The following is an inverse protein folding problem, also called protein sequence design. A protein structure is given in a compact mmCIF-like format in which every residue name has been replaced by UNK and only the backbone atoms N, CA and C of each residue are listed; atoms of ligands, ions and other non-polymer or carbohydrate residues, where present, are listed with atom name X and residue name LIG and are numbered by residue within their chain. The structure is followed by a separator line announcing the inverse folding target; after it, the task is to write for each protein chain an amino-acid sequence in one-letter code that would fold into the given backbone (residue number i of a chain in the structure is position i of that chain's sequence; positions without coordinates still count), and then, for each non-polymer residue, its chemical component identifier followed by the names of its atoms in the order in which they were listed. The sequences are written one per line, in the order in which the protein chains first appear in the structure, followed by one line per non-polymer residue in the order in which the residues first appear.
data_IF_318365783651
#
_entry.id   IF_318365783651
#
_cell.length_a   1.000
_cell.length_b   1.000
_cell.length_c   1.000
_cell.angle_alpha   90.00
_cell.angle_beta   90.00
_cell.angle_gamma   90.00
#
_symmetry.space_group_name_H-M   'P 1'
#
loop_
_entity.id
_entity.type
_entity.pdbx_description
1 polymer ?
#
# COMPACT_ATOMS: atom_id res chain seq x y z
N UNK A 1 70.35 -22.07 46.79
CA UNK A 1 70.63 -21.77 45.41
C UNK A 1 69.31 -21.89 44.76
N UNK A 2 68.30 -20.55 43.92
CA UNK A 2 67.40 -21.43 43.11
C UNK A 2 67.60 -21.03 41.80
N UNK A 3 67.70 -21.54 40.86
CA UNK A 3 68.03 -21.64 39.69
C UNK A 3 66.68 -20.31 39.33
N UNK A 4 67.26 -19.22 38.50
CA UNK A 4 65.72 -18.56 37.94
C UNK A 4 65.31 -19.32 36.55
N UNK A 5 64.11 -19.79 36.30
CA UNK A 5 63.29 -20.52 35.28
C UNK A 5 63.28 -19.39 33.82
N UNK A 6 64.26 -20.46 32.80
CA UNK A 6 64.38 -19.87 31.35
C UNK A 6 62.81 -19.75 31.01
N UNK A 7 62.84 -18.37 30.83
CA UNK A 7 61.81 -17.90 30.53
C UNK A 7 62.02 -17.58 28.51
N UNK A 8 62.44 -18.46 28.07
CA UNK A 8 62.93 -18.94 26.83
C UNK A 8 61.35 -18.87 25.52
N UNK A 9 60.76 -19.97 26.48
CA UNK A 9 59.81 -21.10 25.62
C UNK A 9 58.22 -19.09 25.97
N UNK A 10 58.04 -18.69 26.92
CA UNK A 10 57.43 -17.52 26.75
C UNK A 10 57.74 -16.85 26.06
N UNK A 11 59.13 -16.17 25.56
CA UNK A 11 59.70 -15.21 24.61
C UNK A 11 59.42 -15.57 22.90
N UNK A 12 59.42 -17.29 23.26
CA UNK A 12 59.45 -18.45 21.87
C UNK A 12 57.77 -17.84 21.31
N UNK A 13 56.82 -18.29 22.25
CA UNK A 13 55.41 -17.89 22.24
C UNK A 13 55.41 -17.11 21.70
N UNK A 14 55.77 -15.78 22.40
CA UNK A 14 55.22 -13.99 22.39
C UNK A 14 55.57 -13.91 20.41
N UNK A 15 56.57 -14.55 19.75
CA UNK A 15 57.25 -14.26 18.52
C UNK A 15 56.40 -14.62 18.17
N UNK A 16 55.96 -16.00 18.08
CA UNK A 16 54.63 -16.69 17.52
C UNK A 16 53.37 -16.17 17.14
N UNK A 17 53.24 -15.30 18.20
CA UNK A 17 51.95 -14.80 18.55
C UNK A 17 51.84 -13.25 17.85
N UNK A 18 53.05 -12.57 17.91
CA UNK A 18 53.44 -11.29 17.05
C UNK A 18 53.39 -11.31 15.66
N UNK A 19 54.31 -13.06 15.20
CA UNK A 19 54.35 -12.96 13.81
C UNK A 19 52.66 -13.15 13.22
N UNK A 20 51.97 -14.28 13.84
CA UNK A 20 50.46 -14.56 13.51
C UNK A 20 49.90 -13.13 13.42
N UNK A 21 49.90 -12.04 14.22
CA UNK A 21 48.97 -10.68 14.25
C UNK A 21 49.39 -10.18 13.09
N UNK A 22 51.08 -10.10 12.60
CA UNK A 22 51.27 -9.53 12.22
C UNK A 22 50.57 -9.90 10.48
N UNK A 23 50.78 -11.15 10.24
CA UNK A 23 50.05 -11.52 9.24
C UNK A 23 48.54 -11.43 8.92
N UNK A 24 47.52 -11.21 9.93
CA UNK A 24 46.12 -10.71 10.22
C UNK A 24 46.40 -9.44 9.41
N UNK A 25 47.18 -8.55 10.30
CA UNK A 25 47.64 -7.19 9.94
C UNK A 25 47.73 -6.73 8.40
N UNK A 26 49.02 -7.74 7.70
CA UNK A 26 48.95 -7.52 6.34
C UNK A 26 47.74 -8.54 5.62
N UNK A 27 47.07 -9.06 5.90
CA UNK A 27 45.58 -9.23 5.07
C UNK A 27 44.64 -8.55 5.36
N UNK A 28 44.75 -7.73 6.28
CA UNK A 28 43.53 -6.80 6.58
C UNK A 28 44.11 -5.34 5.60
N UNK A 29 45.38 -5.23 5.24
CA UNK A 29 46.07 -4.01 4.55
C UNK A 29 45.91 -4.47 3.34
N UNK A 30 46.33 -5.83 2.78
CA UNK A 30 45.99 -5.88 1.34
C UNK A 30 44.47 -6.01 0.91
N UNK A 31 43.38 -6.21 2.07
CA UNK A 31 41.92 -6.36 2.18
C UNK A 31 41.71 -4.81 1.78
N UNK A 32 42.13 -4.08 2.39
CA UNK A 32 41.76 -2.62 2.31
C UNK A 32 42.54 -1.83 1.09
N UNK A 33 43.32 -2.34 1.06
CA UNK A 33 44.11 -1.21 -0.65
C UNK A 33 43.85 -1.85 -1.43
N UNK A 34 43.31 -3.05 -1.69
CA UNK A 34 43.30 -4.03 -3.30
C UNK A 34 41.79 -3.70 -3.22
N UNK A 35 40.67 -3.93 -2.73
CA UNK A 35 39.50 -3.79 -2.26
C UNK A 35 38.84 -2.12 -1.66
N UNK A 36 39.48 -0.99 -2.21
CA UNK A 36 39.02 0.03 -1.65
C UNK A 36 37.36 -0.31 -1.95
N UNK A 37 36.79 -0.32 -0.36
CA UNK A 37 35.47 -0.04 -0.34
C UNK A 37 34.68 0.38 -0.94
N UNK A 38 34.27 0.58 -2.51
CA UNK A 38 33.55 1.15 -3.62
C UNK A 38 32.23 1.53 -2.14
N UNK A 39 32.46 2.62 -1.74
CA UNK A 39 31.20 3.35 -1.65
C UNK A 39 30.09 3.06 -2.41
N UNK A 40 29.04 1.77 -1.88
CA UNK A 40 28.28 1.47 -3.08
C UNK A 40 26.95 2.12 -2.70
N UNK A 41 27.59 3.35 -3.08
CA UNK A 41 26.19 4.57 -3.12
C UNK A 41 25.10 3.75 -3.60
N UNK A 42 24.42 3.67 -2.53
CA UNK A 42 23.13 3.09 -2.72
C UNK A 42 21.80 3.75 -3.62
N UNK A 43 22.05 4.03 -4.58
CA UNK A 43 21.23 4.97 -5.65
C UNK A 43 19.84 4.52 -5.41
N UNK A 44 18.67 4.79 -4.26
CA UNK A 44 17.39 4.18 -4.80
C UNK A 44 16.89 4.34 -5.63
N UNK A 45 17.03 2.88 -6.73
CA UNK A 45 15.81 2.70 -7.69
C UNK A 45 15.02 3.31 -7.88
N UNK A 46 14.88 4.68 -9.60
CA UNK A 46 13.83 5.04 -9.80
C UNK A 46 12.80 3.54 -9.51
N UNK A 47 11.65 3.71 -9.16
CA UNK A 47 10.56 2.44 -9.29
C UNK A 47 9.33 3.41 -9.54
N UNK A 48 7.99 3.01 -10.23
CA UNK A 48 6.87 3.10 -10.39
C UNK A 48 6.15 3.87 -9.65
N UNK A 49 5.49 5.01 -9.65
CA UNK A 49 4.81 5.74 -8.16
C UNK A 49 3.58 5.01 -7.73
N UNK A 50 2.91 4.51 -8.93
CA UNK A 50 1.78 3.47 -8.86
C UNK A 50 1.61 2.07 -9.45
N UNK A 51 1.08 1.51 -8.82
CA UNK A 51 0.60 0.30 -9.47
C UNK A 51 -1.34 0.05 -9.87
N UNK A 52 -1.13 -0.08 -10.89
CA UNK A 52 -2.95 -0.51 -11.80
C UNK A 52 -3.47 -1.83 -11.68
N UNK A 53 -4.25 -2.00 -10.69
CA UNK A 53 -4.30 -3.81 -10.39
C UNK A 53 -4.70 -3.99 -11.89
N UNK A 54 -4.66 -5.63 -12.15
CA UNK A 54 -5.59 -5.99 -13.35
C UNK A 54 -7.02 -6.37 -12.87
N UNK A 55 -7.68 -6.06 -14.48
CA UNK A 55 -8.85 -6.46 -14.38
C UNK A 55 -9.16 -8.15 -14.19
N UNK A 56 -10.02 -8.34 -13.66
CA UNK A 56 -10.80 -10.02 -13.86
C UNK A 56 -12.17 -9.90 -14.68
N UNK A 57 -12.06 -11.21 -15.79
CA UNK A 57 -13.21 -11.22 -16.80
C UNK A 57 -13.61 -13.00 -16.41
N UNK A 58 -15.18 -12.55 -16.98
CA UNK A 58 -15.43 -14.33 -17.34
C UNK A 58 -14.93 -14.77 -18.19
N UNK A 59 -15.19 -15.60 -18.82
CA UNK A 59 -15.07 -16.57 -20.24
C UNK A 59 -15.72 -15.90 -21.21
N UNK A 60 -16.80 -14.95 -20.93
CA UNK A 60 -17.46 -14.05 -21.93
C UNK A 60 -17.14 -12.86 -21.89
N UNK A 61 -15.99 -12.14 -21.45
CA UNK A 61 -15.27 -10.63 -21.56
C UNK A 61 -16.42 -10.08 -20.51
N UNK A 62 -16.91 -10.42 -19.58
CA UNK A 62 -17.51 -9.56 -18.77
C UNK A 62 -16.73 -9.18 -17.40
N UNK A 63 -16.65 -8.06 -16.72
CA UNK A 63 -16.02 -7.92 -15.62
C UNK A 63 -16.59 -8.35 -14.37
N UNK A 64 -15.67 -9.28 -14.13
CA UNK A 64 -15.68 -9.52 -12.27
C UNK A 64 -15.38 -8.27 -10.84
N UNK A 65 -14.37 -8.10 -11.22
CA UNK A 65 -13.65 -7.21 -10.78
C UNK A 65 -12.74 -6.44 -11.86
N UNK A 66 -12.89 -4.80 -11.28
CA UNK A 66 -11.88 -4.09 -11.37
C UNK A 66 -11.54 -2.81 -10.86
N UNK A 67 -10.38 -1.75 -10.99
CA UNK A 67 -9.54 -1.44 -10.03
C UNK A 67 -10.47 0.06 -10.43
N UNK A 68 -10.96 0.66 -9.80
CA UNK A 68 -12.15 2.28 -9.70
C UNK A 68 -11.59 2.97 -9.00
N UNK A 69 -11.01 4.48 -9.72
CA UNK A 69 -10.96 5.27 -8.33
C UNK A 69 -12.55 5.90 -7.51
N UNK A 70 -11.90 5.84 -6.10
CA UNK A 70 -13.14 6.49 -5.29
C UNK A 70 -12.76 7.93 -4.74
N UNK A 71 -13.68 8.73 -4.20
CA UNK A 71 -13.33 9.75 -3.65
C UNK A 71 -13.92 10.31 -2.27
N UNK A 72 -13.00 10.07 -0.96
CA UNK A 72 -13.39 9.94 0.00
C UNK A 72 -13.18 11.42 0.84
N UNK A 73 -14.11 11.98 1.64
CA UNK A 73 -14.28 12.88 2.28
C UNK A 73 -13.65 12.99 3.96
N UNK A 74 -13.00 13.97 3.88
CA UNK A 74 -11.82 13.51 5.13
C UNK A 74 -11.87 15.10 6.23
N UNK A 75 -11.93 14.89 7.22
CA UNK A 75 -12.12 15.94 8.27
C UNK A 75 -10.44 16.60 9.12
N UNK A 76 -10.14 17.52 8.76
CA UNK A 76 -8.76 18.03 9.64
C UNK A 76 -9.65 18.85 10.99
N UNK A 77 -9.85 18.01 11.78
CA UNK A 77 -10.76 18.42 13.21
C UNK A 77 -10.04 19.70 13.58
N UNK A 78 -8.20 19.16 13.73
CA UNK A 78 -7.58 20.60 14.26
C UNK A 78 -7.60 22.04 13.92
N UNK A 79 -7.74 21.77 12.48
CA UNK A 79 -8.53 22.90 11.60
C UNK A 79 -9.79 23.46 11.75
N UNK A 80 -10.88 22.68 11.89
CA UNK A 80 -12.45 23.22 12.01
C UNK A 80 -12.41 23.80 12.84
N UNK A 81 -12.86 25.55 12.55
CA UNK A 81 -13.69 26.31 13.87
C UNK A 81 -14.64 25.76 14.54
N UNK A 82 -15.72 25.60 13.30
CA UNK A 82 -16.81 25.65 13.26
C UNK A 82 -17.15 23.86 13.02
N UNK A 83 -17.70 23.17 13.58
CA UNK A 83 -17.96 21.78 13.15
C UNK A 83 -19.00 22.15 12.51
N UNK A 84 -20.29 22.37 13.46
CA UNK A 84 -21.65 22.80 12.41
C UNK A 84 -21.88 23.19 10.93
N UNK A 85 -20.65 24.82 10.92
CA UNK A 85 -21.33 25.00 9.57
C UNK A 85 -20.50 24.47 8.70
N UNK A 86 -19.15 23.05 8.82
CA UNK A 86 -18.97 22.55 7.80
C UNK A 86 -19.63 21.62 7.54
N UNK A 87 -20.13 21.16 8.42
CA UNK A 87 -21.19 19.67 8.47
C UNK A 87 -22.41 19.85 7.61
N UNK A 88 -22.84 20.99 7.67
CA UNK A 88 -24.00 21.33 7.21
C UNK A 88 -23.55 21.78 5.92
N UNK A 89 -22.06 22.35 5.35
CA UNK A 89 -22.01 22.29 3.79
C UNK A 89 -21.24 21.17 3.60
N UNK A 90 -21.17 20.04 3.56
CA UNK A 90 -20.83 18.97 3.36
C UNK A 90 -21.96 18.06 3.34
N UNK A 91 -22.70 17.62 4.04
CA UNK A 91 -23.79 17.08 3.84
C UNK A 91 -24.71 16.24 2.53
N UNK A 92 -24.97 17.74 1.87
CA UNK A 92 -25.49 17.24 1.01
C UNK A 92 -24.91 16.39 -0.35
N UNK A 93 -23.59 16.70 -0.08
CA UNK A 93 -22.71 15.99 -1.39
C UNK A 93 -22.40 15.21 -0.84
N UNK A 94 -21.80 14.15 0.60
CA UNK A 94 -22.06 12.98 1.16
C UNK A 94 -22.92 12.47 1.35
N UNK A 95 -24.36 12.82 1.37
CA UNK A 95 -25.86 11.87 0.99
C UNK A 95 -25.61 11.59 2.75
N UNK A 96 -25.65 12.28 3.55
CA UNK A 96 -26.01 12.22 5.21
C UNK A 96 -26.56 13.76 5.47
N UNK A 97 -27.27 13.56 6.32
CA UNK A 97 -27.34 14.67 7.59
C UNK A 97 -26.69 15.34 8.02
N UNK A 98 -26.56 16.57 8.26
CA UNK A 98 -26.01 17.17 9.26
C UNK A 98 -25.19 16.79 10.46
N UNK A 99 -26.36 16.43 11.11
CA UNK A 99 -26.07 15.89 12.36
C UNK A 99 -25.19 14.27 12.42
N UNK A 100 -25.58 13.26 11.37
CA UNK A 100 -24.65 12.25 10.86
C UNK A 100 -23.48 12.92 10.56
N UNK A 101 -23.10 14.14 9.89
CA UNK A 101 -21.40 14.31 9.57
C UNK A 101 -20.76 14.95 10.85
N UNK A 102 -22.05 15.18 11.97
CA UNK A 102 -20.98 15.49 13.19
C UNK A 102 -20.78 14.72 14.15
N UNK A 103 -21.66 13.68 14.43
CA UNK A 103 -21.73 12.59 14.95
C UNK A 103 -20.64 11.35 14.86
N UNK A 104 -20.72 11.87 13.24
CA UNK A 104 -19.43 10.51 12.69
C UNK A 104 -17.91 11.58 12.94
N UNK A 105 -17.97 12.69 12.64
CA UNK A 105 -16.53 13.53 13.54
C UNK A 105 -16.00 13.55 14.41
N UNK A 106 -17.33 13.35 15.88
CA UNK A 106 -16.83 13.42 17.16
C UNK A 106 -16.57 12.16 17.51
N UNK A 107 -16.20 10.68 16.32
CA UNK A 107 -15.68 9.65 16.87
C UNK A 107 -14.07 9.71 16.69
N UNK A 108 -13.73 10.68 16.20
CA UNK A 108 -12.49 10.70 15.87
C UNK A 108 -11.63 12.17 16.51
N UNK A 109 -10.53 12.20 16.41
CA UNK A 109 -9.97 13.44 17.43
C UNK A 109 -8.76 14.51 16.61
N UNK A 110 -8.70 14.00 15.54
CA UNK A 110 -7.68 14.86 14.59
C UNK A 110 -8.02 14.69 13.11
N UNK A 111 -8.53 13.56 12.29
CA UNK A 111 -8.52 13.25 11.16
C UNK A 111 -9.54 12.57 11.34
N UNK A 112 -10.29 12.84 10.54
CA UNK A 112 -12.22 11.85 10.49
C UNK A 112 -12.74 11.55 9.30
N UNK A 113 -12.60 10.28 8.74
CA UNK A 113 -13.41 10.08 7.86
C UNK A 113 -14.85 9.91 7.76
N UNK A 114 -15.62 10.95 7.30
CA UNK A 114 -16.52 11.28 6.91
C UNK A 114 -17.31 10.41 5.91
N UNK A 115 -16.78 9.92 4.83
CA UNK A 115 -17.24 9.10 3.96
C UNK A 115 -16.09 8.36 3.22
N UNK A 116 -16.06 7.28 2.99
CA UNK A 116 -15.19 6.28 2.17
C UNK A 116 -15.21 6.59 0.66
N UNK A 117 -16.30 6.39 0.06
CA UNK A 117 -17.09 7.00 -1.59
C UNK A 117 -18.12 7.81 -1.32
N UNK A 118 -17.94 8.67 -1.95
CA UNK A 118 -18.77 10.18 -2.66
C UNK A 118 -19.07 9.70 -4.10
N UNK A 119 -19.84 10.08 -4.89
CA UNK A 119 -20.27 10.08 -6.10
C UNK A 119 -19.66 10.93 -7.16
N UNK A 120 -18.78 10.82 -8.13
CA UNK A 120 -17.75 10.91 -8.90
C UNK A 120 -18.39 13.06 -8.99
N UNK A 121 -19.90 12.43 -10.09
CA UNK A 121 -20.45 13.56 -10.01
C UNK A 121 -20.42 15.04 -9.01
N UNK A 122 -20.59 14.49 -7.95
CA UNK A 122 -20.54 15.30 -6.86
C UNK A 122 -19.10 16.43 -6.18
N UNK A 123 -18.75 15.41 -6.68
CA UNK A 123 -16.82 16.00 -6.00
C UNK A 123 -16.41 17.64 -6.64
N UNK A 124 -16.92 17.65 -8.56
CA UNK A 124 -16.23 19.17 -8.74
C UNK A 124 -17.57 20.37 -7.68
N UNK A 125 -18.36 19.89 -7.92
CA UNK A 125 -19.50 20.73 -6.86
C UNK A 125 -18.82 20.93 -5.38
N UNK A 126 -18.82 20.02 -4.92
CA UNK A 126 -18.01 19.98 -3.46
C UNK A 126 -16.48 20.62 -3.51
N UNK A 127 -15.71 20.78 -4.44
CA UNK A 127 -14.45 21.30 -3.99
C UNK A 127 -14.83 22.78 -4.35
N UNK A 128 -15.97 23.04 -5.56
CA UNK A 128 -16.36 24.98 -5.99
C UNK A 128 -16.72 25.48 -4.20
N UNK A 129 -17.69 24.49 -3.40
CA UNK A 129 -18.18 25.14 -2.59
C UNK A 129 -17.00 25.36 -1.74
N UNK A 130 -16.07 24.42 -0.98
CA UNK A 130 -15.27 24.44 -0.60
C UNK A 130 -13.77 25.95 -0.38
N UNK A 131 -13.70 25.68 -2.06
CA UNK A 131 -12.79 26.98 -2.11
C UNK A 131 -13.52 28.43 -1.66
N UNK A 132 -15.22 28.37 -1.94
CA UNK A 132 -15.92 29.40 -2.02
C UNK A 132 -15.98 30.04 -0.73
N UNK A 133 -16.13 28.69 0.31
CA UNK A 133 -15.96 29.14 2.18
C UNK A 133 -14.73 29.33 2.24
N UNK A 134 -13.41 28.63 1.82
CA UNK A 134 -12.13 28.99 1.96
C UNK A 134 -11.59 27.47 3.14
N UNK A 135 -12.57 26.29 3.22
CA UNK A 135 -12.64 25.49 3.83
C UNK A 135 -11.65 24.73 3.52
N UNK A 136 -10.55 24.97 2.66
CA UNK A 136 -9.57 24.20 1.45
C UNK A 136 -8.75 23.04 2.85
N UNK A 137 -8.59 23.69 3.51
CA UNK A 137 -7.83 23.03 4.71
C UNK A 137 -8.41 22.46 5.74
N UNK A 138 -9.77 22.36 6.25
CA UNK A 138 -10.70 21.70 6.90
C UNK A 138 -10.64 20.41 6.40
N UNK A 139 -11.68 20.36 4.98
CA UNK A 139 -11.96 19.32 4.42
C UNK A 139 -11.02 19.27 3.04
N UNK A 140 -10.94 17.79 3.36
CA UNK A 140 -10.16 17.27 2.18
C UNK A 140 -10.75 16.07 1.51
N UNK A 141 -10.54 16.37 0.19
CA UNK A 141 -11.35 15.22 -0.69
C UNK A 141 -10.13 14.78 -1.50
N UNK A 142 -9.80 13.35 -1.35
CA UNK A 142 -9.09 12.68 -1.65
C UNK A 142 -9.28 11.59 -2.38
N UNK A 143 -8.89 11.42 -3.67
CA UNK A 143 -9.31 10.06 -5.04
C UNK A 143 -7.92 8.87 -4.08
N UNK A 144 -8.04 7.85 -4.05
CA UNK A 144 -8.08 6.61 -3.86
C UNK A 144 -8.40 6.01 -4.44
N UNK A 145 -7.84 4.80 -4.85
CA UNK A 145 -8.32 3.56 -5.58
C UNK A 145 -8.33 2.48 -5.05
N UNK A 146 -9.35 1.68 -5.52
CA UNK A 146 -9.83 0.81 -4.10
C UNK A 146 -10.82 -0.37 -5.92
N UNK A 147 -11.41 -1.99 -5.33
CA UNK A 147 -11.63 -2.59 -6.31
C UNK A 147 -13.37 -2.65 -5.99
N UNK A 148 -14.21 -2.93 -7.04
CA UNK A 148 -15.86 -3.05 -7.62
C UNK A 148 -15.34 -4.37 -8.03
N UNK A 149 -16.68 -4.80 -7.60
CA UNK A 149 -17.18 -6.44 -8.25
C UNK A 149 -17.95 -5.86 -8.40
N UNK A 150 -18.37 -5.54 -9.87
CA UNK A 150 -19.81 -5.66 -10.68
C UNK A 150 -21.07 -6.68 -10.15
N UNK A 151 -20.38 -8.32 -10.19
CA UNK A 151 -21.32 -9.54 -10.01
C UNK A 151 -21.69 -9.09 -8.79
N UNK A 152 -21.82 -8.35 -7.79
CA UNK A 152 -21.87 -8.57 -6.48
C UNK A 152 -21.76 -9.54 -5.26
N UNK A 153 -22.73 -10.68 -5.17
CA UNK A 153 -22.60 -12.08 -4.78
C UNK A 153 -22.15 -13.13 -5.37
N UNK A 154 -22.68 -12.97 -6.57
CA UNK A 154 -22.18 -13.67 -7.39
C UNK A 154 -20.85 -14.08 -7.78
N UNK A 155 -20.59 -15.72 -7.54
CA UNK A 155 -19.20 -15.94 -7.62
C UNK A 155 -17.98 -15.42 -6.57
N UNK A 156 -18.87 -14.52 -5.66
CA UNK A 156 -17.98 -13.63 -4.84
C UNK A 156 -16.95 -14.74 -3.68
N UNK A 157 -17.43 -15.58 -3.71
CA UNK A 157 -16.17 -16.75 -3.01
C UNK A 157 -15.39 -16.98 -3.85
N UNK A 158 -15.61 -17.80 -5.38
CA UNK A 158 -14.46 -17.73 -5.94
C UNK A 158 -13.49 -16.35 -6.36
N UNK A 159 -14.14 -15.85 -6.59
CA UNK A 159 -13.44 -14.08 -7.12
C UNK A 159 -12.47 -14.13 -5.36
N UNK A 160 -13.29 -13.65 -4.09
CA UNK A 160 -12.25 -13.21 -3.04
C UNK A 160 -12.87 -12.14 -2.74
N UNK A 161 -11.93 -11.12 -2.24
CA UNK A 161 -11.56 -9.52 -2.09
C UNK A 161 -10.28 -9.19 -1.45
N UNK A 162 -10.07 -7.73 -1.29
CA UNK A 162 -8.68 -7.29 -1.14
C UNK A 162 -8.67 -7.06 0.16
N UNK A 163 -7.83 -6.61 0.97
CA UNK A 163 -7.91 -5.42 1.85
C UNK A 163 -7.99 -4.15 2.03
N UNK A 164 -7.63 -3.52 3.13
CA UNK A 164 -7.50 -1.66 2.92
C UNK A 164 -6.40 -1.71 2.40
N UNK A 165 -5.29 -2.31 2.78
CA UNK A 165 -3.73 -2.64 1.80
C UNK A 165 -3.68 -2.64 0.41
N UNK A 166 -4.79 -2.66 -0.06
CA UNK A 166 -5.26 -3.06 -1.82
C UNK A 166 -4.74 -4.82 -2.23
N UNK A 167 -4.32 -5.47 -0.94
CA UNK A 167 -3.61 -7.03 -1.43
C UNK A 167 -4.95 -8.02 -1.41
N UNK A 168 -4.82 -9.00 -2.25
CA UNK A 168 -5.79 -10.06 -2.17
C UNK A 168 -5.66 -11.25 -1.17
N UNK A 169 -7.33 -11.51 -0.31
CA UNK A 169 -6.72 -12.15 1.03
C UNK A 169 -7.56 -13.24 0.99
N UNK A 170 -8.40 -13.36 -0.29
CA UNK A 170 -8.91 -14.58 -0.62
C UNK A 170 -9.49 -15.16 -2.00
N UNK A 171 -9.77 -16.36 -2.27
CA UNK A 171 -9.95 -16.10 -3.71
C UNK A 171 -9.47 -16.44 -4.88
N UNK A 172 -9.60 -16.06 -6.03
CA UNK A 172 -8.79 -15.40 -7.15
C UNK A 172 -8.00 -14.70 -6.64
N UNK A 173 -8.40 -13.43 -5.92
CA UNK A 173 -8.06 -12.07 -5.84
C UNK A 173 -6.41 -12.58 -4.92
N UNK A 174 -6.80 -13.43 -4.04
CA UNK A 174 -4.92 -14.23 -3.46
C UNK A 174 -4.32 -14.84 -3.84
N UNK A 175 -4.86 -15.72 -4.87
CA UNK A 175 -4.16 -16.80 -6.04
C UNK A 175 -3.35 -16.27 -7.10
N UNK A 176 -3.90 -15.02 -7.44
CA UNK A 176 -3.85 -14.37 -8.66
C UNK A 176 -3.34 -12.76 -8.29
N UNK A 177 -2.49 -12.59 -7.07
CA UNK A 177 -2.17 -11.31 -6.39
C UNK A 177 -0.92 -10.94 -7.37
N UNK A 178 0.07 -11.83 -7.28
CA UNK A 178 1.24 -11.63 -8.39
C UNK A 178 1.35 -10.94 -9.65
N UNK A 179 -0.19 -11.64 -10.36
CA UNK A 179 -0.06 -11.57 -11.29
C UNK A 179 -0.92 -9.82 -11.55
N UNK A 180 -2.30 -9.83 -10.73
CA UNK A 180 -2.96 -8.79 -10.73
C UNK A 180 -1.93 -7.36 -10.25
N UNK A 181 -1.44 -7.48 -9.34
CA UNK A 181 -0.84 -6.79 -8.46
C UNK A 181 0.36 -6.63 -8.47
N UNK A 182 1.45 -6.70 -9.47
CA UNK A 182 2.73 -7.20 -9.38
C UNK A 182 4.00 -5.56 -8.67
N UNK A 183 5.19 -6.29 -8.36
CA UNK A 183 5.55 -5.23 -7.91
C UNK A 183 6.28 -4.14 -8.25
N UNK A 184 6.10 -3.02 -8.09
CA UNK A 184 6.58 -1.85 -9.01
C UNK A 184 7.96 -1.79 -9.95
N UNK A 185 7.76 -1.20 -11.12
CA UNK A 185 8.85 -1.39 -11.95
C UNK A 185 9.72 -1.19 -11.70
N UNK A 186 11.31 -1.14 -11.92
CA UNK A 186 12.16 -0.74 -11.63
C UNK A 186 12.63 0.46 -12.86
N UNK A 187 12.50 1.53 -13.18
CA UNK A 187 12.56 2.09 -14.63
C UNK A 187 12.36 4.01 -14.48
N UNK A 188 12.08 3.92 -15.60
CA UNK A 188 11.42 5.37 -15.58
C UNK A 188 9.30 5.17 -15.87
N UNK A 189 8.86 4.11 -16.01
CA UNK A 189 7.35 4.18 -15.92
C UNK A 189 7.23 4.56 -14.53
N UNK A 190 6.01 5.66 -14.75
CA UNK A 190 5.44 6.59 -13.94
C UNK A 190 4.00 5.08 -13.22
N UNK A 191 4.27 4.29 -13.69
CA UNK A 191 2.92 3.53 -13.28
C UNK A 191 3.17 2.13 -14.16
N UNK A 192 3.08 1.15 -13.03
CA UNK A 192 2.80 -0.86 -13.25
C UNK A 192 2.06 -0.89 -13.80
N UNK A 193 1.41 -1.93 -14.51
CA UNK A 193 -0.08 -2.60 -14.96
C UNK A 193 0.09 -3.75 -14.50
N UNK A 194 -1.04 -4.47 -13.38
CA UNK A 194 -1.16 -5.92 -13.51
C UNK A 194 -1.29 -6.49 -14.79
N UNK A 195 -1.40 -7.85 -14.51
CA UNK A 195 -2.05 -8.42 -15.65
C UNK A 195 -3.49 -8.45 -15.13
N UNK A 196 -4.36 -8.42 -17.03
CA UNK A 196 -5.88 -8.87 -16.85
C UNK A 196 -5.73 -10.46 -16.71
N UNK A 197 -7.08 -10.78 -15.97
CA UNK A 197 -6.94 -12.57 -16.16
C UNK A 197 -8.16 -13.04 -16.42
N UNK A 198 -8.60 -13.78 -17.43
CA UNK A 198 -9.71 -14.38 -17.34
C UNK A 198 -10.14 -15.40 -17.16
N UNK A 199 -11.08 -15.68 -16.54
CA UNK A 199 -11.81 -16.78 -15.76
C UNK A 199 -12.49 -18.05 -16.97
N UNK A 200 -12.46 -18.97 -16.40
CA UNK A 200 -13.05 -20.26 -17.05
C UNK A 200 -14.47 -19.86 -16.85
N UNK A 201 -14.88 -19.14 -15.52
CA UNK A 201 -16.24 -18.85 -15.16
C UNK A 201 -17.24 -18.43 -16.46
N UNK A 202 -18.32 -18.94 -16.26
CA UNK A 202 -19.02 -18.70 -16.96
C UNK A 202 -20.57 -17.83 -15.93
N UNK A 203 -20.49 -15.99 -15.83
CA UNK A 203 -21.35 -15.79 -15.02
C UNK A 203 -23.14 -16.12 -15.91
N UNK A 204 -23.20 -16.31 -16.68
CA UNK A 204 -24.77 -16.61 -16.49
C UNK A 204 -25.28 -17.71 -15.75
N UNK A 205 -24.44 -18.99 -15.69
CA UNK A 205 -24.44 -20.06 -15.32
C UNK A 205 -24.43 -19.87 -14.07
N UNK A 206 -23.37 -18.86 -13.66
CA UNK A 206 -22.80 -18.77 -11.63
C UNK A 206 -24.23 -18.40 -11.43
N UNK A 207 -24.94 -17.69 -12.31
CA UNK A 207 -26.23 -16.54 -11.95
C UNK A 207 -27.15 -17.54 -11.63
N UNK A 208 -27.58 -18.76 -13.03
CA UNK A 208 -28.48 -19.62 -12.47
C UNK A 208 -28.34 -20.48 -11.35
N UNK A 209 -27.09 -20.94 -10.83
CA UNK A 209 -26.43 -21.72 -9.70
C UNK A 209 -26.86 -21.10 -8.43
N UNK A 210 -26.90 -19.63 -8.26
CA UNK A 210 -26.86 -19.19 -7.15
C UNK A 210 -28.38 -19.07 -6.65
N UNK A 211 -29.42 -18.31 -7.73
CA UNK A 211 -30.76 -18.57 -7.62
C UNK A 211 -30.86 -19.70 -7.28
N UNK A 212 -30.63 -20.83 -7.89
CA UNK A 212 -31.11 -22.13 -7.09
C UNK A 212 -31.10 -22.19 -5.77
N UNK A 213 -29.47 -21.97 -5.57
CA UNK A 213 -29.22 -22.29 -4.01
C UNK A 213 -30.08 -21.24 -3.21
N UNK A 214 -30.80 -20.29 -3.47
CA UNK A 214 -31.72 -19.57 -2.50
C UNK A 214 -32.83 -20.01 -2.24
N UNK A 215 -33.03 -20.97 -3.12
CA UNK A 215 -34.25 -21.62 -3.15
C UNK A 215 -34.93 -22.33 -1.97
#
# INVERSE_FOLDING_TARGET
MATSPKHSYIRFFAVVVALLLGSILVRLAFMTLHNPIASKTYTNPQVASKVVRGTIYDRNHRILAIQTPYWGVYFHLNAIKDLQLVSELVAPYVQMSPQQVQDKANEYTTYAQIKARIDENQVPALLAALEKHKLTKEVTVEKRLGRTYPALFHASQTLGFINSEQEGIEGVELSQEQYLNPYPEVGQGEVTYGEDITLTLDLDVQYSLDVQLQL
#
